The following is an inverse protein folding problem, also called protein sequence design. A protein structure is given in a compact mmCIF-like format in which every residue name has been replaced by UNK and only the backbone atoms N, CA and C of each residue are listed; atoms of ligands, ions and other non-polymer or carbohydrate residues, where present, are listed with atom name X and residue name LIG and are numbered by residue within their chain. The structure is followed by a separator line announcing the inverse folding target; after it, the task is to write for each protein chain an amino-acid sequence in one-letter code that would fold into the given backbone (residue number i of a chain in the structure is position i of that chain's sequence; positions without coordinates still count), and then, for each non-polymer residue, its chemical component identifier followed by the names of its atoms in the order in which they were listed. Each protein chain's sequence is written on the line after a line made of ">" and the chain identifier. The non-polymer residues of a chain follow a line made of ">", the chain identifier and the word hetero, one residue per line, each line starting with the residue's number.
data_IF_507363845825
#
_entry.id   IF_507363845825
#
_cell.length_a   1.000
_cell.length_b   1.000
_cell.length_c   1.000
_cell.angle_alpha   90.00
_cell.angle_beta   90.00
_cell.angle_gamma   90.00
#
_symmetry.space_group_name_H-M   'P 1'
#
loop_
_entity.id
_entity.type
_entity.pdbx_description
1 polymer ?
#
# COMPACT_ATOMS: atom_id res chain seq x y z
N UNK A 1 -18.75 -54.13 21.89
CA UNK A 1 -18.28 -52.42 22.47
C UNK A 1 -17.16 -52.13 22.20
N UNK A 2 -16.00 -52.49 21.57
CA UNK A 2 -14.60 -51.85 20.82
C UNK A 2 -15.45 -50.77 19.43
N UNK A 3 -16.46 -51.42 18.73
CA UNK A 3 -16.73 -50.91 17.71
C UNK A 3 -17.38 -49.72 17.82
N UNK A 4 -18.14 -49.47 18.97
CA UNK A 4 -18.81 -48.30 19.84
C UNK A 4 -17.58 -47.40 19.92
N UNK A 5 -16.95 -48.15 20.79
CA UNK A 5 -15.96 -47.25 21.04
C UNK A 5 -14.96 -46.43 20.35
N UNK A 6 -14.54 -47.01 18.89
CA UNK A 6 -14.03 -46.44 17.96
C UNK A 6 -15.05 -45.48 16.84
N UNK A 7 -16.17 -45.80 17.30
CA UNK A 7 -17.20 -44.51 16.29
C UNK A 7 -17.09 -43.50 17.32
N UNK A 8 -17.09 -43.33 18.57
CA UNK A 8 -17.29 -42.61 19.75
C UNK A 8 -16.08 -41.43 19.60
N UNK A 9 -15.03 -42.23 19.37
CA UNK A 9 -13.81 -41.80 19.46
C UNK A 9 -13.49 -41.05 17.55
N UNK A 10 -13.81 -41.47 17.03
CA UNK A 10 -13.76 -40.96 15.70
C UNK A 10 -14.83 -39.07 15.56
N UNK A 11 -15.98 -39.51 16.08
CA UNK A 11 -16.54 -38.28 16.16
C UNK A 11 -16.07 -36.92 17.27
N UNK A 12 -15.62 -37.79 18.41
CA UNK A 12 -14.74 -36.54 19.19
C UNK A 12 -13.74 -36.24 18.75
N UNK A 13 -12.69 -37.09 18.07
CA UNK A 13 -11.73 -36.76 17.33
C UNK A 13 -12.10 -35.41 16.31
N UNK A 14 -13.11 -35.97 14.97
CA UNK A 14 -13.96 -34.74 14.23
C UNK A 14 -14.30 -33.35 14.91
N UNK A 15 -14.58 -33.28 16.05
CA UNK A 15 -15.40 -32.35 16.92
C UNK A 15 -14.46 -31.56 17.33
N UNK A 16 -13.02 -32.20 17.92
CA UNK A 16 -12.21 -31.68 18.54
C UNK A 16 -11.00 -31.30 16.97
N UNK A 17 -11.06 -31.60 15.96
CA UNK A 17 -10.04 -30.77 15.24
C UNK A 17 -10.70 -30.43 13.96
N UNK A 18 -11.99 -30.21 13.49
CA UNK A 18 -12.87 -29.44 12.82
C UNK A 18 -13.99 -29.41 13.52
N UNK A 19 -13.92 -28.49 13.92
CA UNK A 19 -15.54 -28.26 14.80
C UNK A 19 -16.18 -27.04 14.00
N UNK A 20 -15.50 -26.40 12.98
CA UNK A 20 -16.32 -25.56 11.78
C UNK A 20 -16.08 -26.54 10.56
N UNK A 21 -17.52 -26.37 9.93
CA UNK A 21 -17.87 -26.71 9.00
C UNK A 21 -17.81 -25.23 7.81
N UNK A 22 -16.79 -25.26 6.65
CA UNK A 22 -16.78 -24.53 5.76
C UNK A 22 -18.11 -24.41 4.97
N UNK A 23 -18.70 -23.53 4.86
CA UNK A 23 -19.63 -23.91 2.96
C UNK A 23 -19.60 -22.71 2.70
N UNK A 24 -20.10 -22.51 1.58
CA UNK A 24 -19.59 -21.58 0.67
C UNK A 24 -21.18 -20.77 0.39
N UNK A 25 -21.50 -19.61 1.12
CA UNK A 25 -23.13 -19.29 0.70
C UNK A 25 -22.49 -18.42 -0.60
N UNK A 26 -23.36 -18.71 -1.81
CA UNK A 26 -23.55 -17.86 -2.75
C UNK A 26 -24.48 -16.55 -2.97
N UNK A 27 -23.88 -15.46 -1.89
CA UNK A 27 -24.94 -14.38 -1.67
C UNK A 27 -24.30 -13.54 -2.12
N UNK A 28 -24.88 -13.49 -3.37
CA UNK A 28 -24.72 -11.75 -3.67
C UNK A 28 -24.51 -10.99 -2.89
N UNK A 29 -23.37 -9.52 -3.16
CA UNK A 29 -23.03 -8.22 -2.90
C UNK A 29 -23.49 -7.63 -3.80
N UNK A 30 -24.00 -6.01 -3.36
CA UNK A 30 -24.78 -5.84 -4.47
C UNK A 30 -23.31 -4.63 -4.35
N UNK A 31 -22.50 -4.23 -5.35
CA UNK A 31 -21.86 -2.95 -5.88
C UNK A 31 -21.52 -1.69 -4.87
N UNK A 32 -22.33 -1.51 -4.83
CA UNK A 32 -22.50 -0.16 -3.56
C UNK A 32 -22.30 -0.55 -1.94
N UNK A 33 -22.43 -1.37 -1.89
CA UNK A 33 -21.97 -2.10 -0.45
C UNK A 33 -20.64 -2.65 -0.11
N UNK A 34 -19.43 -2.45 -1.30
CA UNK A 34 -18.27 -2.62 -1.45
C UNK A 34 -17.64 -1.38 -1.97
N UNK A 35 -16.45 -1.21 -0.69
CA UNK A 35 -15.77 0.08 -1.17
C UNK A 35 -15.36 0.24 -3.10
N UNK A 36 -14.92 1.03 -3.84
CA UNK A 36 -13.68 0.85 -4.61
C UNK A 36 -12.24 1.00 -4.40
N UNK A 37 -11.72 -0.04 -4.68
CA UNK A 37 -10.38 -0.04 -4.12
C UNK A 37 -9.82 0.94 -3.99
N UNK A 38 -8.25 0.84 -3.05
CA UNK A 38 -7.44 1.65 -3.62
C UNK A 38 -6.31 1.57 -4.49
N UNK A 39 -6.42 2.70 -5.22
CA UNK A 39 -5.45 2.37 -6.44
C UNK A 39 -4.18 3.15 -6.12
N UNK A 40 -2.91 2.38 -5.78
CA UNK A 40 -1.40 3.21 -5.50
C UNK A 40 -0.67 3.40 -6.87
N UNK A 41 -0.59 4.30 -7.36
CA UNK A 41 0.31 4.47 -8.37
C UNK A 41 1.52 5.22 -8.14
N UNK A 42 2.79 4.00 -8.45
CA UNK A 42 4.19 4.34 -8.52
C UNK A 42 4.91 5.01 -9.59
N UNK A 43 5.67 6.13 -10.01
CA UNK A 43 6.27 6.27 -11.22
C UNK A 43 7.56 5.39 -11.32
N UNK A 44 8.28 5.13 -12.26
CA UNK A 44 9.35 4.12 -12.35
C UNK A 44 10.44 5.45 -12.36
N UNK A 45 10.50 6.58 -12.75
CA UNK A 45 11.02 8.08 -12.93
C UNK A 45 11.02 8.38 -11.30
N UNK A 46 12.29 8.12 -10.24
CA UNK A 46 11.30 8.79 -9.31
C UNK A 46 12.34 10.11 -8.62
N UNK A 47 13.04 10.37 -9.29
CA UNK A 47 13.53 11.82 -9.39
C UNK A 47 13.80 12.75 -10.36
N UNK A 48 13.59 14.14 -10.82
CA UNK A 48 13.20 15.14 -11.50
C UNK A 48 14.45 15.53 -11.97
N UNK A 49 14.78 15.27 -13.36
CA UNK A 49 16.37 15.26 -13.81
C UNK A 49 17.01 17.04 -13.36
N UNK A 50 15.33 17.92 -13.18
CA UNK A 50 15.88 18.95 -12.65
C UNK A 50 16.26 19.50 -11.20
N UNK A 51 16.41 18.51 -10.30
CA UNK A 51 16.75 18.21 -8.64
C UNK A 51 18.03 17.43 -8.49
N UNK A 52 18.02 16.48 -9.50
CA UNK A 52 18.79 15.19 -9.31
C UNK A 52 19.16 14.62 -10.60
N UNK A 53 20.53 14.66 -11.49
CA UNK A 53 20.77 14.00 -12.33
C UNK A 53 21.57 12.76 -12.14
N UNK A 54 21.06 11.56 -11.83
CA UNK A 54 21.49 10.29 -11.49
C UNK A 54 22.50 10.01 -12.01
N UNK A 55 22.30 9.82 -13.41
CA UNK A 55 23.30 9.52 -14.74
C UNK A 55 24.42 10.29 -14.45
N UNK A 56 24.64 11.73 -14.49
CA UNK A 56 25.86 12.41 -14.54
C UNK A 56 26.46 12.13 -12.75
N UNK A 57 25.76 12.17 -12.07
CA UNK A 57 26.18 11.80 -10.84
C UNK A 57 27.30 10.10 -10.59
N UNK A 58 27.07 9.44 -11.23
CA UNK A 58 27.26 8.06 -11.57
C UNK A 58 28.27 7.96 -11.91
N UNK A 59 28.51 9.09 -13.24
CA UNK A 59 29.64 9.32 -13.98
C UNK A 59 30.81 9.57 -13.45
N UNK A 60 30.30 10.96 -12.45
CA UNK A 60 31.76 11.49 -11.25
C UNK A 60 31.88 10.56 -10.67
N UNK A 61 31.00 9.35 -9.88
CA UNK A 61 31.40 8.54 -9.30
C UNK A 61 32.67 8.03 -10.15
N UNK A 62 32.04 7.20 -10.57
CA UNK A 62 33.28 6.16 -11.38
C UNK A 62 34.95 6.91 -11.81
N UNK A 63 34.73 8.08 -12.20
CA UNK A 63 35.50 8.96 -11.79
C UNK A 63 36.56 9.11 -10.88
N UNK A 64 35.86 9.21 -9.81
CA UNK A 64 36.63 9.84 -8.44
C UNK A 64 36.19 10.88 -8.02
N UNK A 65 35.54 12.08 -9.17
CA UNK A 65 35.43 13.30 -9.44
C UNK A 65 34.08 13.90 -8.12
N UNK A 66 33.64 13.19 -7.53
CA UNK A 66 32.58 13.35 -6.80
C UNK A 66 31.99 14.28 -5.51
N UNK A 67 31.20 15.41 -5.58
CA UNK A 67 31.10 16.84 -4.65
C UNK A 67 30.46 15.52 -3.56
N UNK A 68 30.79 16.11 -2.37
CA UNK A 68 30.17 15.90 -0.56
C UNK A 68 28.78 15.86 -0.66
N UNK A 69 28.07 17.31 -1.55
CA UNK A 69 26.64 17.22 -1.64
C UNK A 69 26.22 16.14 -2.80
N UNK A 70 27.03 15.70 -3.90
CA UNK A 70 26.52 14.64 -4.83
C UNK A 70 26.46 13.43 -4.19
N UNK A 71 27.60 13.07 -3.26
CA UNK A 71 28.05 11.90 -2.18
C UNK A 71 26.46 11.80 -1.55
N UNK A 72 26.08 12.78 -0.67
CA UNK A 72 24.85 12.87 0.13
C UNK A 72 23.57 12.76 -0.69
N UNK A 73 23.18 12.79 -1.96
CA UNK A 73 22.44 12.60 -2.26
C UNK A 73 22.21 11.45 -3.20
N UNK A 74 22.94 10.98 -3.95
CA UNK A 74 22.95 10.02 -3.84
C UNK A 74 23.02 8.70 -2.70
N UNK A 75 23.08 9.22 -1.82
CA UNK A 75 23.48 8.14 -0.24
C UNK A 75 22.10 7.96 -0.27
N UNK A 76 21.16 9.54 -0.18
CA UNK A 76 19.40 9.36 0.15
C UNK A 76 18.62 8.61 -1.13
N UNK A 77 19.44 8.76 -2.52
CA UNK A 77 19.08 7.79 -3.17
C UNK A 77 18.85 5.88 -3.64
N UNK A 78 19.79 6.04 -3.04
CA UNK A 78 20.55 4.32 -2.57
C UNK A 78 19.11 3.83 -1.79
N UNK A 79 18.84 4.62 -1.07
CA UNK A 79 17.00 3.89 -0.26
C UNK A 79 16.07 3.72 -1.19
N UNK A 80 16.04 3.93 -2.39
CA UNK A 80 15.07 4.17 -2.93
C UNK A 80 15.38 3.37 -4.34
N UNK A 81 16.84 3.26 -4.90
CA UNK A 81 17.39 2.58 -6.43
C UNK A 81 18.21 1.65 -5.56
N UNK A 82 18.58 0.87 -6.56
CA UNK A 82 19.53 -0.18 -6.30
C UNK A 82 20.52 -0.08 -7.49
N UNK A 83 21.72 1.26 -6.86
CA UNK A 83 22.75 1.07 -7.31
C UNK A 83 24.00 0.18 -7.56
N UNK A 84 24.44 -0.57 -8.57
CA UNK A 84 25.59 -1.47 -8.83
C UNK A 84 26.88 -0.75 -8.46
N UNK A 85 27.78 -1.10 -7.28
CA UNK A 85 28.73 -0.27 -6.95
C UNK A 85 28.98 0.94 -5.87
N UNK A 86 27.70 0.79 -5.59
CA UNK A 86 27.28 2.02 -4.15
C UNK A 86 27.68 0.89 -2.78
N UNK A 87 29.10 1.25 -2.25
CA UNK A 87 28.79 0.98 -1.01
C UNK A 87 28.06 1.79 0.47
N UNK A 88 27.10 0.96 0.85
CA UNK A 88 26.41 1.86 1.61
C UNK A 88 27.25 2.32 3.03
N UNK A 89 28.49 3.13 2.59
CA UNK A 89 28.83 3.29 4.40
C UNK A 89 28.25 5.03 4.71
N UNK A 90 27.61 5.93 4.16
CA UNK A 90 27.83 7.12 4.85
C UNK A 90 26.31 7.02 5.85
N UNK A 91 26.74 7.37 6.81
CA UNK A 91 25.26 7.83 7.65
C UNK A 91 24.70 8.82 7.22
N UNK A 92 23.55 9.25 6.76
CA UNK A 92 22.91 10.15 6.23
C UNK A 92 21.43 10.67 6.89
N UNK A 93 21.75 12.33 7.23
CA UNK A 93 20.64 12.92 8.07
C UNK A 93 19.13 11.88 7.42
N UNK A 94 18.38 11.67 8.62
CA UNK A 94 17.09 11.57 8.78
C UNK A 94 15.92 12.38 8.10
N UNK A 95 16.08 14.12 8.33
CA UNK A 95 15.74 14.85 7.81
C UNK A 95 15.62 15.14 5.91
N UNK A 96 16.95 15.08 6.43
CA UNK A 96 18.03 15.28 4.98
C UNK A 96 17.26 14.50 3.81
N UNK A 97 17.13 12.95 4.41
CA UNK A 97 16.13 12.11 3.71
C UNK A 97 15.08 12.84 2.86
N UNK A 98 14.28 12.45 3.64
CA UNK A 98 12.70 13.16 3.63
C UNK A 98 12.34 14.30 2.66
N UNK A 99 13.31 15.25 3.18
CA UNK A 99 13.32 16.69 2.34
C UNK A 99 13.70 16.18 0.57
N UNK A 100 14.76 15.81 0.78
CA UNK A 100 15.55 15.11 -0.66
C UNK A 100 14.29 14.58 -1.48
N UNK A 101 13.88 13.15 -0.54
CA UNK A 101 12.43 12.59 -1.62
C UNK A 101 11.38 13.22 -2.14
N UNK A 102 10.96 14.32 -1.50
CA UNK A 102 9.87 15.58 -1.52
C UNK A 102 10.19 16.39 -2.66
N UNK A 103 11.56 17.01 -2.73
CA UNK A 103 11.63 18.10 -3.20
C UNK A 103 12.20 17.62 -4.73
N UNK A 104 13.08 16.48 -4.48
CA UNK A 104 13.46 15.06 -5.73
C UNK A 104 12.21 15.09 -6.37
N UNK A 105 11.18 14.44 -6.10
CA UNK A 105 10.28 13.74 -7.25
C UNK A 105 9.41 14.66 -8.29
N UNK A 106 9.38 13.89 -9.44
CA UNK A 106 8.88 14.55 -10.70
C UNK A 106 7.66 15.23 -10.25
N UNK A 107 7.30 16.45 -10.97
CA UNK A 107 5.78 17.69 -10.71
C UNK A 107 4.89 17.10 -11.46
N UNK A 108 4.11 17.19 -10.99
CA UNK A 108 2.57 16.86 -11.67
C UNK A 108 2.54 15.57 -12.97
N UNK A 109 2.92 14.49 -11.96
CA UNK A 109 2.73 13.29 -13.06
C UNK A 109 1.50 12.66 -13.34
N UNK A 110 0.10 13.72 -12.92
CA UNK A 110 -0.98 13.56 -13.56
C UNK A 110 -1.43 14.43 -14.49
N UNK A 111 -2.35 14.06 -15.60
CA UNK A 111 -2.71 15.10 -16.45
C UNK A 111 -4.06 15.01 -17.06
N UNK A 112 -4.79 13.81 -15.91
CA UNK A 112 -6.17 13.98 -15.78
C UNK A 112 -6.65 12.88 -15.21
N UNK A 113 -7.56 12.75 -14.47
CA UNK A 113 -8.38 11.70 -13.69
C UNK A 113 -9.81 11.40 -13.67
N UNK A 114 -10.46 10.95 -13.45
CA UNK A 114 -11.72 10.63 -13.53
C UNK A 114 -12.51 9.27 -12.63
N UNK A 115 -13.60 9.47 -11.87
CA UNK A 115 -14.26 8.43 -11.86
C UNK A 115 -16.07 9.22 -11.34
N UNK A 116 -16.66 7.93 -11.51
CA UNK A 116 -18.13 8.45 -11.23
C UNK A 116 -18.12 9.69 -12.30
N UNK A 117 -18.08 9.96 -13.44
CA UNK A 117 -18.13 11.51 -14.56
C UNK A 117 -18.03 12.03 -13.73
N UNK A 118 -17.11 12.46 -12.45
CA UNK A 118 -16.40 13.56 -11.66
C UNK A 118 -14.99 13.58 -12.49
N UNK A 119 -14.47 14.90 -12.66
CA UNK A 119 -13.18 15.41 -13.22
C UNK A 119 -12.61 16.19 -12.28
N UNK A 120 -12.55 15.99 -10.93
CA UNK A 120 -11.69 16.61 -10.04
C UNK A 120 -9.78 17.12 -10.40
N UNK A 121 -9.51 18.43 -9.87
CA UNK A 121 -7.81 18.48 -9.91
C UNK A 121 -7.28 16.73 -9.19
N UNK A 122 -6.71 16.01 -9.84
CA UNK A 122 -5.85 14.98 -9.67
C UNK A 122 -5.03 14.85 -7.88
N UNK A 123 -4.48 16.13 -7.88
CA UNK A 123 -4.37 16.10 -6.26
C UNK A 123 -5.19 15.93 -5.33
N UNK A 124 -6.43 16.57 -5.55
CA UNK A 124 -7.99 16.23 -5.00
C UNK A 124 -8.04 14.49 -4.18
N UNK A 125 -7.64 14.07 -5.58
CA UNK A 125 -7.46 12.11 -5.40
C UNK A 125 -6.76 11.38 -4.90
N UNK A 126 -5.37 12.18 -5.53
CA UNK A 126 -4.37 11.30 -5.23
C UNK A 126 -3.70 11.89 -4.22
N UNK A 127 -3.21 11.77 -2.67
CA UNK A 127 -2.03 11.68 -1.98
C UNK A 127 -1.05 11.41 -2.25
N UNK A 128 0.19 12.09 -1.95
CA UNK A 128 1.41 11.19 -1.68
C UNK A 128 1.44 10.58 -0.56
N UNK A 129 1.92 9.15 -0.56
CA UNK A 129 2.64 8.07 0.23
C UNK A 129 3.59 7.78 -0.17
N UNK A 130 4.55 7.60 1.25
CA UNK A 130 6.07 6.42 0.98
C UNK A 130 5.38 5.11 0.78
N UNK A 131 6.19 4.51 0.30
CA UNK A 131 6.27 2.80 -0.08
C UNK A 131 7.77 2.27 -0.57
N UNK A 132 7.98 0.84 -0.10
CA UNK A 132 9.20 0.58 -0.96
C UNK A 132 10.04 0.85 -1.89
N UNK A 133 9.29 1.84 -3.05
CA UNK A 133 9.03 2.27 -4.25
C UNK A 133 9.47 3.68 -4.57
N UNK A 134 9.56 4.53 -2.65
CA UNK A 134 9.77 6.15 -2.67
C UNK A 134 8.47 6.68 -2.81
N UNK A 135 8.21 7.50 -3.36
CA UNK A 135 7.28 8.24 -3.24
C UNK A 135 6.29 8.06 -4.31
N UNK A 136 4.70 7.37 -4.02
CA UNK A 136 4.10 6.93 -4.71
C UNK A 136 2.52 7.53 -4.37
N UNK A 137 1.66 7.48 -5.26
CA UNK A 137 0.22 8.10 -5.11
C UNK A 137 -0.85 7.66 -5.33
N UNK A 138 -1.69 7.66 -4.10
CA UNK A 138 -2.55 6.48 -3.53
C UNK A 138 -4.19 7.31 -3.58
N UNK A 139 -5.13 7.41 -4.27
CA UNK A 139 -6.68 7.16 -4.84
C UNK A 139 -7.29 6.17 -3.76
N UNK A 140 -8.56 6.70 -2.89
CA UNK A 140 -9.20 6.04 -1.97
C UNK A 140 -8.29 4.82 -0.77
N UNK A 141 -7.46 5.19 -0.52
CA UNK A 141 -6.70 4.88 0.72
C UNK A 141 -7.27 5.43 2.11
N UNK A 142 -6.96 4.77 3.28
CA UNK A 142 -7.77 5.35 4.11
C UNK A 142 -6.54 6.77 4.60
N UNK A 143 -7.08 7.48 5.53
CA UNK A 143 -6.75 8.72 6.18
C UNK A 143 -5.33 7.89 7.02
N UNK A 144 -4.09 8.91 7.43
CA UNK A 144 -3.22 7.88 8.94
C UNK A 144 -3.52 8.04 9.48
N UNK A 145 -4.57 8.88 10.00
CA UNK A 145 -5.76 8.87 11.04
C UNK A 145 -6.58 7.45 11.19
N UNK A 146 -6.68 6.89 10.43
CA UNK A 146 -8.06 6.24 10.61
C UNK A 146 -6.82 5.01 10.09
N UNK A 147 -5.78 4.77 9.88
CA UNK A 147 -4.81 3.81 9.03
C UNK A 147 -4.10 3.45 10.58
N UNK A 148 -3.47 4.28 11.11
CA UNK A 148 -2.48 4.18 11.44
C UNK A 148 -2.85 4.48 13.33
N UNK A 149 -2.00 3.95 14.24
CA UNK A 149 -2.34 4.15 15.29
C UNK A 149 -1.54 5.31 16.20
N UNK A 150 -2.07 6.51 16.98
CA UNK A 150 -1.15 7.56 17.29
C UNK A 150 0.47 7.40 17.51
N UNK A 151 1.02 6.69 17.83
CA UNK A 151 2.02 6.42 18.18
C UNK A 151 2.91 5.66 17.30
N UNK A 152 2.61 5.87 15.84
CA UNK A 152 2.94 6.34 14.38
C UNK A 152 3.89 7.71 14.26
N UNK A 153 4.94 7.76 13.93
CA UNK A 153 5.51 8.42 13.24
C UNK A 153 5.37 8.87 11.79
N UNK A 154 5.30 10.13 11.66
CA UNK A 154 5.20 10.59 10.24
C UNK A 154 6.03 11.35 9.95
N UNK A 155 7.31 11.31 9.26
CA UNK A 155 8.32 12.81 9.24
C UNK A 155 8.12 13.39 7.89
N UNK A 156 7.03 13.11 7.15
CA UNK A 156 6.30 14.16 5.82
C UNK A 156 4.72 14.60 6.35
N UNK A 157 4.23 15.66 7.00
CA UNK A 157 3.19 15.64 7.38
C UNK A 157 1.71 15.36 6.45
N UNK A 158 2.35 15.89 5.24
CA UNK A 158 1.18 16.34 3.98
C UNK A 158 1.12 14.73 3.40
N UNK A 159 1.86 13.69 3.83
CA UNK A 159 1.91 12.56 3.41
C UNK A 159 0.80 12.18 3.75
N UNK A 160 0.49 11.05 3.21
CA UNK A 160 -0.89 9.87 3.32
C UNK A 160 -2.10 11.10 4.17
N UNK A 161 -2.64 12.06 3.84
CA UNK A 161 -3.25 12.70 4.47
C UNK A 161 -4.78 13.27 3.37
N UNK A 162 -5.61 11.91 3.41
CA UNK A 162 -6.96 11.40 2.78
C UNK A 162 -8.24 12.46 3.41
N UNK A 163 -9.21 11.88 3.18
CA UNK A 163 -10.71 12.16 3.63
C UNK A 163 -10.77 11.14 4.88
N UNK A 164 -11.17 11.43 6.54
CA UNK A 164 -11.21 10.62 6.85
C UNK A 164 -12.69 9.65 6.58
N UNK A 165 -12.73 8.66 7.54
CA UNK A 165 -13.60 7.73 7.18
C UNK A 165 -15.28 8.38 7.63
N UNK A 166 -15.94 7.87 6.84
CA UNK A 166 -17.02 8.35 6.43
C UNK A 166 -18.19 7.63 6.60
N UNK A 167 -19.22 7.19 7.19
CA UNK A 167 -19.98 6.29 7.44
C UNK A 167 -19.61 4.30 6.60
N UNK A 168 -17.99 3.85 7.23
CA UNK A 168 -18.02 2.60 6.86
C UNK A 168 -16.94 1.64 8.12
N UNK A 169 -17.28 0.69 7.79
CA UNK A 169 -16.20 0.09 8.97
C UNK A 169 -15.93 -1.09 8.24
N UNK A 170 -14.43 -1.63 8.89
CA UNK A 170 -14.17 -2.93 7.65
C UNK A 170 -15.11 -3.94 7.85
N UNK A 171 -15.48 -4.50 8.80
CA UNK A 171 -16.42 -5.61 9.03
C UNK A 171 -17.64 -5.65 8.89
N UNK A 172 -18.81 -4.32 8.84
CA UNK A 172 -19.83 -4.25 8.79
C UNK A 172 -20.38 -3.47 7.48
N UNK A 173 -19.37 -2.96 6.83
CA UNK A 173 -19.05 -2.57 5.35
C UNK A 173 -19.98 -0.95 5.19
N UNK A 174 -20.45 -0.45 4.84
CA UNK A 174 -21.20 1.12 4.49
C UNK A 174 -22.70 1.16 5.75
N UNK A 175 -22.75 1.78 6.40
CA UNK A 175 -23.99 1.63 7.35
C UNK A 175 -24.95 2.42 7.43
N UNK A 176 -24.22 3.94 6.39
CA UNK A 176 -25.38 4.21 5.87
C UNK A 176 -25.85 4.79 4.47
N UNK A 177 -27.35 5.02 4.00
CA UNK A 177 -27.42 4.69 2.15
C UNK A 177 -27.05 6.09 1.59
N UNK A 178 -26.31 6.73 2.28
CA UNK A 178 -25.50 8.41 2.14
C UNK A 178 -24.77 7.89 0.84
N UNK A 179 -24.92 8.69 -0.47
CA UNK A 179 -23.97 8.60 -1.85
C UNK A 179 -22.45 8.97 -1.35
N UNK A 180 -22.43 9.94 -0.62
CA UNK A 180 -20.89 10.83 -0.13
C UNK A 180 -20.60 9.60 1.37
N UNK A 181 -19.77 8.88 0.81
CA UNK A 181 -18.74 7.88 1.71
C UNK A 181 -17.50 7.87 1.53
N UNK A 182 -16.54 8.29 2.30
CA UNK A 182 -15.14 7.44 2.46
C UNK A 182 -15.27 6.01 3.43
N UNK A 183 -14.34 5.14 2.60
CA UNK A 183 -13.69 5.37 1.29
C UNK A 183 -14.52 5.20 0.00
N UNK A 184 -14.87 5.98 -1.11
CA UNK A 184 -16.09 5.73 -2.13
C UNK A 184 -16.19 4.49 -2.72
N UNK A 185 -17.08 4.24 -3.04
CA UNK A 185 -17.96 3.59 -3.45
C UNK A 185 -17.61 2.71 -4.94
N UNK A 186 -17.30 1.79 -5.27
CA UNK A 186 -18.43 1.33 -6.88
C UNK A 186 -19.77 1.11 -6.95
N UNK A 187 -20.39 2.29 -7.27
CA UNK A 187 -21.75 2.99 -7.75
C UNK A 187 -22.41 2.37 -8.40
N UNK A 188 -21.81 2.45 -10.24
CA UNK A 188 -22.25 2.02 -11.18
C UNK A 188 -21.06 1.19 -11.70
N UNK A 189 -20.99 0.70 -13.02
CA UNK A 189 -20.64 -0.05 -14.13
C UNK A 189 -20.30 0.87 -15.45
N UNK A 190 -19.61 0.39 -15.95
CA UNK A 190 -19.36 0.67 -17.29
C UNK A 190 -18.35 1.47 -17.54
N UNK A 191 -17.99 2.35 -18.61
CA UNK A 191 -16.43 3.04 -18.75
C UNK A 191 -16.84 4.36 -18.68
N UNK A 192 -18.20 4.90 -18.80
CA UNK A 192 -18.07 6.39 -18.50
C UNK A 192 -17.96 6.53 -16.94
N UNK A 193 -18.23 5.73 -16.02
CA UNK A 193 -18.09 5.20 -14.36
C UNK A 193 -16.48 4.84 -14.03
N UNK A 194 -15.74 4.34 -14.99
CA UNK A 194 -14.59 3.95 -14.63
C UNK A 194 -14.17 4.59 -14.22
N UNK A 195 -13.11 3.92 -12.94
CA UNK A 195 -11.83 4.87 -12.68
C UNK A 195 -10.94 5.10 -13.99
N UNK A 196 -10.52 6.18 -14.23
CA UNK A 196 -9.19 6.61 -15.62
C UNK A 196 -8.57 8.19 -15.12
N UNK A 197 -7.40 7.57 -15.15
CA UNK A 197 -5.98 8.14 -14.69
C UNK A 197 -5.26 8.19 -16.54
N UNK A 198 -4.57 9.21 -16.86
CA UNK A 198 -3.86 9.77 -17.64
C UNK A 198 -2.47 10.49 -17.06
N UNK A 199 -1.59 9.65 -16.75
CA UNK A 199 -0.04 9.77 -16.48
C UNK A 199 0.75 9.99 -17.45
N UNK A 200 1.44 11.40 -16.69
CA UNK A 200 2.53 11.98 -17.43
C UNK A 200 4.18 12.04 -16.96
N UNK A 201 4.88 11.86 -18.09
CA UNK A 201 6.35 11.58 -17.69
C UNK A 201 6.89 13.02 -18.31
N UNK A 202 7.42 13.72 -17.51
CA UNK A 202 8.75 14.28 -18.90
C UNK A 202 9.43 13.34 -19.54
N UNK A 203 10.17 14.32 -20.29
CA UNK A 203 10.86 13.23 -21.10
C UNK A 203 12.31 13.60 -20.84
N UNK A 204 12.55 14.97 -20.10
CA UNK A 204 14.29 14.89 -19.44
C UNK A 204 14.13 13.66 -18.00
N UNK A 205 13.08 13.74 -17.00
CA UNK A 205 12.79 12.97 -15.86
C UNK A 205 12.98 11.15 -16.24
N UNK A 206 13.00 10.94 -17.68
CA UNK A 206 12.87 9.80 -17.70
C UNK A 206 14.72 8.84 -17.58
N UNK A 207 15.00 8.21 -16.38
CA UNK A 207 16.32 7.99 -17.18
C UNK A 207 15.92 6.06 -16.40
N UNK A 208 17.49 5.50 -16.53
CA UNK A 208 17.35 4.16 -16.79
C UNK A 208 17.98 3.51 -15.68
N UNK A 209 19.10 4.09 -14.93
CA UNK A 209 19.87 3.31 -13.74
C UNK A 209 18.85 3.16 -12.39
N UNK A 210 18.17 4.29 -11.68
CA UNK A 210 17.45 3.94 -11.05
C UNK A 210 16.42 2.37 -11.10
N UNK A 211 15.32 2.54 -11.98
CA UNK A 211 14.56 1.78 -12.32
C UNK A 211 15.15 0.55 -12.97
N UNK A 212 16.15 0.24 -13.77
CA UNK A 212 16.26 -0.52 -14.43
C UNK A 212 16.41 -1.50 -15.97
N UNK A 213 16.09 0.13 -16.05
CA UNK A 213 15.61 0.09 -17.95
C UNK A 213 13.93 -0.08 -17.92
N UNK A 214 13.10 -0.12 -16.76
CA UNK A 214 11.82 -0.47 -16.51
C UNK A 214 11.43 1.24 -16.53
N UNK A 215 9.89 1.99 -18.14
CA UNK A 215 9.88 2.93 -17.78
C UNK A 215 7.94 2.87 -17.16
N UNK A 216 7.60 4.04 -17.04
CA UNK A 216 6.43 3.97 -17.30
C UNK A 216 6.03 4.03 -15.02
N UNK A 217 5.01 3.26 -14.90
CA UNK A 217 4.61 3.38 -14.11
C UNK A 217 4.04 1.67 -13.32
N UNK A 218 4.38 1.58 -12.23
CA UNK A 218 3.31 0.42 -11.38
C UNK A 218 2.32 1.16 -11.05
N UNK A 219 1.30 0.09 -10.56
CA UNK A 219 -0.20 0.45 -10.32
C UNK A 219 -0.62 -0.70 -9.69
N UNK A 220 -0.74 -0.72 -8.90
CA UNK A 220 -1.44 -1.74 -7.20
C UNK A 220 -3.41 -1.20 -6.78
N UNK A 221 -3.66 -2.62 -7.12
CA UNK A 221 -5.20 -2.47 -6.63
C UNK A 221 -4.96 -3.18 -5.70
N UNK A 222 -5.46 -2.43 -4.13
CA UNK A 222 -5.79 -2.81 -3.02
C UNK A 222 -6.86 -2.17 -2.24
N UNK A 223 -7.17 -3.14 -1.20
CA UNK A 223 -8.22 -2.79 0.18
C UNK A 223 -7.85 -1.44 0.47
N UNK A 224 -8.91 -0.54 0.76
CA UNK A 224 -8.72 0.65 1.18
C UNK A 224 -7.86 0.82 2.84
N UNK A 225 -7.88 -0.03 3.66
CA UNK A 225 -7.60 -0.04 4.87
C UNK A 225 -6.34 -1.11 5.03
N UNK A 226 -5.79 -1.24 3.61
CA UNK A 226 -4.43 -1.96 3.45
C UNK A 226 -3.09 -1.05 2.81
N UNK A 227 -2.16 -1.08 4.04
CA UNK A 227 -0.79 -0.63 3.18
C UNK A 227 -0.81 -1.08 2.15
N UNK A 228 0.06 -0.31 0.88
CA UNK A 228 0.45 -1.18 -0.30
C UNK A 228 1.84 -1.49 -0.58
N UNK A 229 2.02 -2.86 -0.36
CA UNK A 229 3.07 -3.53 -1.32
C UNK A 229 3.48 -3.31 -2.40
N UNK A 230 4.11 -2.55 -2.73
CA UNK A 230 4.21 -2.67 -4.46
C UNK A 230 5.39 -3.20 -5.24
N UNK A 231 6.21 -4.26 -4.14
CA UNK A 231 7.09 -4.96 -4.83
C UNK A 231 6.78 -6.44 -5.31
N UNK A 232 5.72 -6.60 -4.60
CA UNK A 232 4.80 -8.55 -4.58
C UNK A 232 3.85 -8.25 -5.44
N UNK A 233 3.19 -7.05 -5.83
CA UNK A 233 1.49 -7.38 -6.18
C UNK A 233 0.81 -5.65 -7.07
N UNK A 234 2.32 -5.96 -8.32
CA UNK A 234 1.97 -4.63 -9.25
C UNK A 234 1.37 -5.13 -10.30
N UNK A 235 0.80 -4.19 -11.44
CA UNK A 235 1.05 -4.47 -12.81
C UNK A 235 1.66 -3.16 -13.21
N UNK A 236 2.84 -3.41 -14.43
CA UNK A 236 2.79 -2.11 -15.31
C UNK A 236 2.50 -1.16 -16.05
N UNK A 237 1.94 -0.02 -16.38
CA UNK A 237 2.30 0.35 -17.08
C UNK A 237 3.24 1.47 -18.25
N UNK A 238 3.57 1.12 -19.24
CA UNK A 238 4.75 1.51 -19.77
C UNK A 238 3.81 3.06 -20.39
N UNK A 239 5.25 3.84 -21.02
CA UNK A 239 5.02 4.71 -21.32
C UNK A 239 4.34 5.51 -23.00
N UNK A 240 3.39 5.35 -23.22
CA UNK A 240 2.68 5.70 -24.75
C UNK A 240 1.47 4.70 -24.47
N UNK A 241 1.59 3.91 -23.52
CA UNK A 241 0.41 2.78 -23.79
C UNK A 241 -0.63 3.05 -23.34
N UNK A 242 -2.09 2.41 -23.18
CA UNK A 242 -3.24 2.33 -22.32
C UNK A 242 -3.72 1.30 -21.52
N UNK A 243 -3.35 0.49 -20.66
CA UNK A 243 -4.05 -0.41 -19.93
C UNK A 243 -5.52 -0.05 -19.49
N UNK A 244 -6.15 -0.75 -19.29
CA UNK A 244 -7.49 -1.07 -19.25
C UNK A 244 -7.62 -2.92 -18.54
N UNK A 245 -8.24 -2.38 -17.16
CA UNK A 245 -8.54 -3.77 -16.41
C UNK A 245 -10.03 -3.82 -16.36
N UNK A 246 -10.65 -5.20 -15.52
CA UNK A 246 -11.51 -5.53 -15.58
C UNK A 246 -11.47 -5.87 -13.86
N UNK A 247 -12.51 -5.18 -12.97
CA UNK A 247 -12.29 -5.51 -11.68
C UNK A 247 -13.21 -6.45 -11.28
N UNK A 248 -12.92 -7.71 -10.84
CA UNK A 248 -13.78 -8.74 -9.96
C UNK A 248 -13.59 -8.89 -8.68
N UNK A 249 -14.65 -8.23 -7.38
CA UNK A 249 -14.16 -8.65 -6.17
C UNK A 249 -15.04 -9.22 -5.77
N UNK A 250 -13.72 -10.29 -5.43
CA UNK A 250 -14.91 -11.65 -4.35
C UNK A 250 -14.51 -11.39 -3.00
N UNK A 251 -15.34 -11.54 -2.17
CA UNK A 251 -15.89 -11.34 -0.98
C UNK A 251 -15.90 -12.60 -0.24
N UNK A 252 -15.59 -12.87 1.08
CA UNK A 252 -15.61 -14.29 1.54
C UNK A 252 -16.52 -13.34 3.20
N UNK A 253 -17.14 -13.60 3.63
CA UNK A 253 -17.30 -13.29 5.28
C UNK A 253 -18.06 -14.59 6.21
N UNK A 254 -17.43 -14.66 6.98
CA UNK A 254 -17.56 -15.50 8.33
C UNK A 254 -18.60 -15.29 8.59
N UNK A 255 -20.02 -16.59 8.93
CA UNK A 255 -20.85 -16.02 10.05
C UNK A 255 -20.76 -16.06 11.21
N UNK A 256 -21.91 -15.21 12.32
CA UNK A 256 -21.65 -14.53 13.13
C UNK A 256 -21.58 -15.73 14.41
N UNK A 257 -22.01 -17.00 13.80
CA UNK A 257 -22.03 -17.82 14.76
C UNK A 257 -20.52 -18.41 14.58
N UNK A 258 -19.33 -18.57 14.25
CA UNK A 258 -18.03 -18.52 13.82
C UNK A 258 -17.60 -18.00 15.18
N UNK A 259 -17.95 -16.65 15.23
CA UNK A 259 -17.63 -16.09 16.54
C UNK A 259 -17.52 -16.29 17.94
N UNK A 260 -17.83 -17.34 17.75
CA UNK A 260 -18.62 -18.08 19.35
C UNK A 260 -17.08 -18.79 19.39
N UNK A 261 -16.57 -19.11 18.51
CA UNK A 261 -15.24 -20.69 18.59
C UNK A 261 -13.87 -19.63 18.83
N UNK A 262 -12.95 -20.05 19.94
CA UNK A 262 -11.92 -19.36 20.10
C UNK A 262 -10.98 -19.64 18.84
N UNK A 263 -10.39 -18.43 18.43
CA UNK A 263 -9.14 -17.60 17.34
C UNK A 263 -8.74 -19.12 16.96
N UNK A 264 -7.46 -19.66 17.98
CA UNK A 264 -7.28 -20.71 17.27
C UNK A 264 -7.30 -22.31 16.74
N UNK A 265 -8.79 -22.06 17.36
CA UNK A 265 -9.97 -23.21 17.01
C UNK A 265 -10.57 -22.92 15.50
N UNK A 266 -10.04 -21.93 14.55
CA UNK A 266 -10.49 -21.71 14.00
C UNK A 266 -9.43 -20.67 12.56
N UNK A 267 -8.29 -20.69 12.93
CA UNK A 267 -7.20 -20.39 12.30
C UNK A 267 -7.59 -18.58 11.59
N UNK A 268 -8.17 -17.88 12.12
CA UNK A 268 -8.73 -16.46 11.63
C UNK A 268 -8.68 -15.69 12.28
N UNK A 269 -8.54 -14.50 12.82
CA UNK A 269 -9.15 -13.72 13.61
C UNK A 269 -9.82 -12.25 13.02
N UNK A 270 -11.18 -11.81 14.37
CA UNK A 270 -11.55 -10.72 13.72
C UNK A 270 -10.79 -9.43 14.27
N UNK A 271 -11.38 -8.30 14.13
CA UNK A 271 -10.65 -7.27 14.18
C UNK A 271 -10.39 -6.86 15.89
N UNK A 272 -11.60 -7.34 16.76
CA UNK A 272 -11.03 -7.06 18.08
C UNK A 272 -10.23 -8.51 19.02
N UNK A 273 -9.79 -9.08 18.19
CA UNK A 273 -8.98 -10.08 18.53
C UNK A 273 -7.69 -10.09 18.37
N UNK A 274 -7.18 -9.31 17.33
CA UNK A 274 -5.66 -9.26 16.56
C UNK A 274 -5.41 -8.05 16.74
N UNK A 275 -5.40 -6.92 18.39
CA UNK A 275 -5.43 -5.28 17.81
C UNK A 275 -3.32 -5.75 17.40
N UNK A 276 -3.04 -4.59 16.25
CA UNK A 276 -1.85 -4.52 15.41
C UNK A 276 -1.18 -3.45 16.51
N UNK A 277 0.21 -3.50 16.50
CA UNK A 277 0.78 -2.46 17.50
C UNK A 277 1.14 -1.06 16.33
N UNK A 278 0.80 -1.04 14.82
CA UNK A 278 0.92 0.23 14.19
C UNK A 278 -0.29 0.48 13.65
N UNK A 279 -1.39 -0.79 12.87
CA UNK A 279 -2.36 -0.16 12.58
C UNK A 279 -3.43 -0.31 13.41
N UNK A 280 -4.85 0.63 12.77
CA UNK A 280 -6.25 0.26 13.63
C UNK A 280 -6.69 -0.60 12.93
N UNK A 281 -6.46 -1.37 11.74
CA UNK A 281 -7.47 -2.18 11.15
C UNK A 281 -6.33 -3.32 11.10
N UNK A 282 -7.09 -4.40 11.38
CA UNK A 282 -6.72 -5.73 11.33
C UNK A 282 -6.84 -6.15 9.64
N UNK A 283 -5.57 -6.57 8.49
CA UNK A 283 -5.46 -7.29 7.61
C UNK A 283 -4.26 -8.06 8.03
N UNK A 284 -4.31 -9.46 7.07
CA UNK A 284 -3.51 -10.25 6.97
C UNK A 284 -2.21 -9.38 6.39
N UNK A 285 -2.51 -8.08 5.33
CA UNK A 285 -1.30 -7.60 4.09
C UNK A 285 -0.63 -6.54 5.72
N UNK A 286 -1.20 -5.95 7.07
CA UNK A 286 -1.00 -5.23 7.71
C UNK A 286 -0.10 -5.78 9.14
N UNK A 287 -0.28 -7.02 9.13
CA UNK A 287 -0.70 -7.63 10.16
C UNK A 287 1.35 -8.21 9.49
N UNK A 288 1.41 -8.74 8.11
CA UNK A 288 2.67 -8.95 7.80
C UNK A 288 3.92 -8.23 7.51
N UNK A 289 3.34 -6.80 7.61
CA UNK A 289 4.47 -5.50 7.37
C UNK A 289 4.62 -4.95 8.51
N UNK A 290 3.82 -5.22 9.62
CA UNK A 290 4.21 -5.23 11.29
C UNK A 290 4.99 -6.19 11.48
N UNK A 291 5.31 -7.44 11.50
CA UNK A 291 5.96 -8.73 11.53
C UNK A 291 7.21 -8.45 11.07
N UNK A 292 7.62 -7.94 9.48
CA UNK A 292 8.10 -7.81 9.27
C UNK A 292 9.11 -6.36 9.21
N UNK A 293 8.17 -5.31 9.71
CA UNK A 293 8.92 -4.52 10.79
C UNK A 293 9.91 -4.52 11.98
N UNK A 294 9.23 -5.43 12.36
CA UNK A 294 9.49 -6.00 13.69
C UNK A 294 11.02 -7.09 14.14
N UNK A 295 10.63 -7.61 13.04
CA UNK A 295 11.54 -8.76 12.77
C UNK A 295 13.15 -8.23 12.13
N UNK A 296 12.74 -7.06 10.99
CA UNK A 296 14.10 -6.23 10.72
C UNK A 296 14.82 -5.27 12.09
N UNK A 297 13.73 -4.56 12.63
CA UNK A 297 13.97 -3.71 13.83
C UNK A 297 15.19 -4.83 14.82
N UNK A 298 14.52 -5.88 15.38
CA UNK A 298 15.24 -7.07 15.82
C UNK A 298 16.92 -7.36 15.00
N UNK A 299 16.69 -8.00 14.32
CA UNK A 299 18.02 -7.87 13.62
C UNK A 299 18.90 -7.09 13.29
N UNK A 300 18.20 -5.87 12.78
CA UNK A 300 19.29 -4.58 11.96
C UNK A 300 19.56 -3.62 12.76
N UNK A 301 18.50 -3.48 13.65
CA UNK A 301 18.45 -2.10 14.67
C UNK A 301 17.95 -0.92 13.81
N UNK A 302 16.94 -1.18 12.70
CA UNK A 302 16.63 0.01 12.16
C UNK A 302 15.31 -0.65 11.05
N UNK A 303 14.61 0.46 10.20
CA UNK A 303 13.81 0.16 9.98
C UNK A 303 13.40 0.30 8.67
N UNK A 304 13.10 0.11 7.43
CA UNK A 304 12.86 0.79 5.99
C UNK A 304 12.08 2.20 6.38
N UNK A 305 12.48 3.32 5.53
CA UNK A 305 11.55 4.40 5.80
C UNK A 305 10.32 4.75 5.27
N UNK A 306 10.13 3.51 4.76
CA UNK A 306 8.04 3.39 4.72
C UNK A 306 7.66 2.54 5.42
N UNK A 307 8.44 2.08 6.28
CA UNK A 307 7.91 1.13 7.28
C UNK A 307 7.30 1.92 8.61
N UNK A 308 6.06 1.40 9.05
CA UNK A 308 5.56 1.48 10.25
C UNK A 308 6.21 1.72 11.78
N UNK A 309 7.03 2.98 12.57
CA UNK A 309 7.89 3.48 13.37
C UNK A 309 7.19 3.84 14.22
N UNK A 310 7.89 3.31 15.61
CA UNK A 310 7.49 4.41 16.62
C UNK A 310 8.03 5.63 16.78
N UNK A 311 7.06 6.90 17.37
CA UNK A 311 8.37 8.28 17.98
C UNK A 311 9.43 7.88 18.55
N UNK A 312 10.72 8.13 18.33
CA UNK A 312 11.37 8.66 19.06
C UNK A 312 11.43 8.99 20.38
N UNK A 313 11.36 8.25 21.49
CA UNK A 313 11.33 9.26 22.99
C UNK A 313 12.63 9.90 22.88
#
# INVERSE_FOLDING_TARGET
>A
MIFCGLMVYQIFDKYINYPVLITFSMKETRLQQIPFPAVTICPRAKFSLSHFNITAVLEKMKADNITEEEAQKIGYASAVCEFSHFNKTESYSREGFYKFLNESRPSSIFKYCSYLEKEPDCTEFFKPILTEEGVCYSFNILDKTDMFRDNVEFNLPDFHSTSQIQHWDVESGFTASQIHTYPQRALRIGQKNAFYVLMKTRKSDIEYECPMGESGYRVILHFPSCYPDVTENHFTVPLGQSVTGVIIPHMIKTSEGVKRFHPQTRDCYFQSERPLKYFKVYTQANCLLECKTNYTLDICGCVGFHMPSKLSE
#
